data_IF_357750394849
#
_entry.id   IF_357750394849
#
_cell.length_a   1.000
_cell.length_b   1.000
_cell.length_c   1.000
_cell.angle_alpha   90.00
_cell.angle_beta   90.00
_cell.angle_gamma   90.00
#
_symmetry.space_group_name_H-M   'P 1'
#
loop_
_entity.id
_entity.type
_entity.pdbx_description
1 polymer ?
#
# COMPACT_ATOMS: atom_id res chain seq x y z
N UNK A 1 5.34 -1.42 -4.26
CA UNK A 1 6.36 -1.00 -3.44
C UNK A 1 6.04 0.76 -3.65
N UNK A 2 6.05 1.88 -2.64
CA UNK A 2 6.12 3.25 -3.19
C UNK A 2 7.34 3.76 -2.26
N UNK A 3 8.22 4.70 -2.33
CA UNK A 3 8.77 5.62 -1.63
C UNK A 3 8.73 7.24 -2.31
N UNK A 4 9.03 8.03 -1.10
CA UNK A 4 8.27 9.09 -1.12
C UNK A 4 9.68 10.36 -1.85
N UNK A 5 9.57 10.83 -2.75
CA UNK A 5 10.87 11.29 -3.43
C UNK A 5 10.28 12.91 -2.99
N UNK A 6 11.14 14.37 -2.24
CA UNK A 6 10.67 15.22 -1.92
C UNK A 6 11.72 16.36 -2.75
N UNK A 7 11.01 16.99 -3.55
CA UNK A 7 11.72 18.23 -4.40
C UNK A 7 11.67 19.92 -4.01
N UNK A 8 12.36 20.51 -3.51
CA UNK A 8 12.65 21.51 -3.06
C UNK A 8 13.13 22.24 -3.88
N UNK A 9 12.81 23.40 -4.19
CA UNK A 9 12.88 24.56 -5.28
C UNK A 9 13.28 25.61 -4.74
N UNK A 10 14.34 26.46 -5.17
CA UNK A 10 14.74 28.06 -4.45
C UNK A 10 14.38 28.75 -6.00
N UNK A 11 13.55 29.38 -6.05
CA UNK A 11 13.66 30.50 -7.69
C UNK A 11 14.01 31.83 -6.81
N UNK A 12 14.27 32.46 -8.20
CA UNK A 12 14.88 33.90 -7.95
C UNK A 12 13.82 34.94 -9.53
N UNK A 13 13.68 36.36 -8.80
CA UNK A 13 13.46 36.37 -10.90
C UNK A 13 14.59 36.92 -11.26
N UNK A 14 14.35 37.89 -12.28
CA UNK A 14 15.15 37.97 -13.28
C UNK A 14 16.03 39.44 -12.04
N UNK A 15 15.57 40.02 -11.24
CA UNK A 15 16.21 41.03 -10.35
C UNK A 15 17.24 40.11 -9.56
N UNK A 16 17.44 38.99 -9.48
CA UNK A 16 17.60 38.16 -8.16
C UNK A 16 17.30 38.35 -7.30
N UNK A 17 15.71 38.74 -6.82
CA UNK A 17 14.79 38.79 -5.79
C UNK A 17 14.52 37.22 -5.38
N UNK A 18 14.70 36.48 -4.65
CA UNK A 18 13.72 35.00 -3.84
C UNK A 18 12.57 35.08 -4.07
N UNK A 19 12.16 34.34 -5.34
CA UNK A 19 10.82 33.78 -5.34
C UNK A 19 10.18 33.01 -4.98
N UNK A 20 8.96 32.87 -4.48
CA UNK A 20 8.41 31.42 -3.67
C UNK A 20 7.59 31.23 -5.14
N UNK A 21 7.41 30.17 -5.23
CA UNK A 21 6.54 29.42 -6.78
C UNK A 21 5.23 29.50 -6.47
N UNK A 22 4.44 29.62 -7.09
CA UNK A 22 3.14 29.38 -6.99
C UNK A 22 2.37 28.04 -7.14
N UNK A 23 1.57 27.42 -6.73
CA UNK A 23 1.07 26.39 -7.51
C UNK A 23 0.96 25.59 -9.12
N UNK A 24 0.64 27.26 -9.96
CA UNK A 24 0.53 26.87 -11.21
C UNK A 24 2.14 27.00 -11.40
N UNK A 25 3.56 27.28 -11.14
CA UNK A 25 4.21 27.36 -11.47
C UNK A 25 4.97 25.75 -11.16
N UNK A 26 4.60 25.33 -10.16
CA UNK A 26 4.20 24.06 -9.36
C UNK A 26 3.92 23.06 -9.92
N UNK A 27 3.21 23.58 -10.83
CA UNK A 27 2.51 22.10 -11.63
C UNK A 27 3.19 21.52 -12.37
N UNK A 28 4.06 22.11 -13.51
CA UNK A 28 4.47 21.73 -14.38
C UNK A 28 6.10 21.21 -13.77
N UNK A 29 6.42 21.01 -12.35
CA UNK A 29 7.19 20.47 -11.89
C UNK A 29 7.08 19.07 -11.76
N UNK A 30 8.43 18.24 -12.74
CA UNK A 30 7.87 16.29 -12.85
C UNK A 30 9.17 15.56 -12.11
N UNK A 31 9.22 14.69 -12.31
CA UNK A 31 10.22 13.73 -12.02
C UNK A 31 11.06 13.23 -13.06
N UNK A 32 12.26 12.83 -13.30
CA UNK A 32 12.56 12.50 -14.86
C UNK A 32 14.00 11.33 -14.58
N UNK A 33 13.95 10.72 -15.34
CA UNK A 33 14.62 9.75 -15.22
C UNK A 33 16.86 10.48 -15.69
N UNK A 34 17.84 10.07 -15.40
CA UNK A 34 19.20 11.10 -15.16
C UNK A 34 20.13 9.53 -15.38
N UNK A 35 20.10 8.86 -15.64
CA UNK A 35 20.64 7.86 -16.34
C UNK A 35 21.59 7.96 -17.58
N UNK A 36 20.85 8.76 -18.41
CA UNK A 36 21.39 9.16 -19.46
C UNK A 36 20.70 10.16 -20.22
N UNK A 37 20.16 10.96 -21.15
CA UNK A 37 20.05 12.09 -21.45
C UNK A 37 18.53 12.13 -20.85
N UNK A 38 18.51 13.26 -19.91
CA UNK A 38 17.55 13.27 -19.45
C UNK A 38 16.44 13.13 -20.01
N UNK A 39 15.19 12.54 -19.64
CA UNK A 39 13.98 11.98 -20.38
C UNK A 39 12.72 11.52 -19.01
N UNK A 40 11.95 12.09 -19.55
CA UNK A 40 10.58 10.87 -18.77
C UNK A 40 10.84 9.73 -18.10
N UNK A 41 10.60 9.33 -16.55
CA UNK A 41 10.36 8.00 -16.17
C UNK A 41 9.56 6.98 -16.75
N UNK A 42 10.04 6.38 -17.35
CA UNK A 42 9.77 4.96 -18.34
C UNK A 42 9.91 3.64 -17.41
N UNK A 43 9.87 2.30 -18.38
CA UNK A 43 10.48 1.44 -18.01
C UNK A 43 9.65 0.93 -16.94
N UNK A 44 8.44 1.03 -16.76
CA UNK A 44 7.89 0.44 -15.20
C UNK A 44 8.06 1.38 -14.10
N UNK A 45 9.15 2.55 -14.60
CA UNK A 45 8.96 3.64 -13.37
C UNK A 45 7.44 4.37 -13.27
N UNK A 46 7.05 4.80 -12.54
CA UNK A 46 5.77 5.94 -12.58
C UNK A 46 5.96 6.53 -10.78
N UNK A 47 5.34 7.51 -11.23
CA UNK A 47 5.06 8.77 -9.90
C UNK A 47 3.91 9.18 -9.61
N UNK A 48 3.29 9.48 -8.85
CA UNK A 48 2.08 10.01 -8.21
C UNK A 48 2.13 10.80 -7.01
N UNK A 49 1.11 12.10 -7.19
CA UNK A 49 0.93 12.82 -6.08
C UNK A 49 0.21 12.06 -4.65
N UNK A 50 -0.35 10.89 -4.71
CA UNK A 50 -1.16 10.15 -3.76
C UNK A 50 -0.06 8.75 -3.70
N UNK A 51 -0.15 9.04 -2.15
CA UNK A 51 0.55 7.19 -1.51
C UNK A 51 -0.55 6.40 -1.70
N UNK A 52 0.23 5.11 -2.64
CA UNK A 52 -0.84 3.70 -2.52
C UNK A 52 -1.33 3.53 -1.39
N UNK A 53 -1.89 2.35 -1.05
CA UNK A 53 -2.18 1.47 -0.45
C UNK A 53 -1.45 0.36 0.87
N UNK A 54 -0.21 0.17 0.05
CA UNK A 54 0.79 -0.59 0.46
C UNK A 54 1.62 0.14 1.66
N UNK A 55 2.14 -0.53 2.53
CA UNK A 55 3.18 -0.42 3.54
C UNK A 55 4.75 -0.42 2.87
N UNK A 56 4.86 0.96 3.24
CA UNK A 56 6.38 1.26 2.57
C UNK A 56 7.93 0.96 3.80
N UNK A 57 8.76 0.38 3.26
CA UNK A 57 9.81 0.39 3.93
C UNK A 57 11.40 1.29 3.35
N UNK A 58 11.28 1.94 4.18
CA UNK A 58 12.49 3.01 3.73
C UNK A 58 13.82 2.21 4.20
N UNK A 59 14.76 1.81 3.59
CA UNK A 59 16.07 1.36 4.19
C UNK A 59 16.55 1.65 4.93
N UNK A 60 17.23 0.89 5.63
CA UNK A 60 18.44 2.17 6.75
C UNK A 60 19.34 3.12 6.64
N UNK A 61 19.71 3.03 4.60
CA UNK A 61 20.54 4.21 4.20
C UNK A 61 19.67 5.36 3.91
N UNK A 62 18.36 5.54 4.37
CA UNK A 62 17.61 6.83 3.66
C UNK A 62 17.76 7.45 5.59
N UNK A 63 18.51 8.52 5.12
CA UNK A 63 18.82 9.60 6.55
C UNK A 63 17.84 10.60 6.04
N UNK A 64 16.56 10.09 6.55
CA UNK A 64 15.55 11.36 6.72
C UNK A 64 16.04 12.31 8.05
N UNK A 65 16.65 13.43 8.22
CA UNK A 65 16.69 14.07 8.77
C UNK A 65 15.69 15.15 8.74
N UNK A 66 15.18 14.68 9.24
CA UNK A 66 13.28 15.61 9.48
C UNK A 66 13.88 16.84 10.08
N UNK A 67 14.19 17.86 9.40
CA UNK A 67 14.61 19.22 10.29
C UNK A 67 15.63 20.23 8.83
N UNK A 68 15.49 19.98 7.89
CA UNK A 68 15.84 20.80 6.82
C UNK A 68 14.68 21.97 6.69
N UNK A 69 14.71 23.08 7.00
CA UNK A 69 13.98 24.06 5.93
C UNK A 69 14.48 23.74 4.92
N UNK A 70 13.19 23.15 4.43
CA UNK A 70 13.34 22.99 3.07
C UNK A 70 12.75 23.65 1.85
N UNK A 71 13.52 25.22 2.04
CA UNK A 71 13.12 26.36 1.37
C UNK A 71 11.55 26.55 1.00
N UNK A 72 11.51 27.71 0.01
CA UNK A 72 10.08 28.28 0.46
C UNK A 72 9.26 27.52 -0.47
N UNK A 73 9.10 26.61 -1.67
CA UNK A 73 8.64 25.76 -2.32
C UNK A 73 8.71 24.00 -2.74
N UNK A 74 7.92 23.62 -1.83
CA UNK A 74 8.31 22.00 -1.90
C UNK A 74 7.17 21.05 -2.51
N UNK A 75 7.54 19.75 -3.50
CA UNK A 75 6.79 18.87 -3.94
C UNK A 75 6.88 17.30 -3.42
N UNK A 76 5.97 16.99 -3.10
CA UNK A 76 6.18 15.44 -2.78
C UNK A 76 5.13 14.49 -3.52
N UNK A 77 6.45 13.54 -3.71
CA UNK A 77 6.41 12.59 -4.90
C UNK A 77 5.98 11.14 -4.43
N UNK A 78 5.30 10.23 -4.90
CA UNK A 78 5.21 8.73 -4.70
C UNK A 78 6.15 8.33 -6.00
N UNK A 79 7.24 7.46 -6.14
CA UNK A 79 7.79 6.83 -6.75
C UNK A 79 7.51 5.17 -6.46
N UNK A 80 7.38 4.77 -7.95
CA UNK A 80 7.07 3.31 -7.80
C UNK A 80 7.35 2.50 -8.99
N UNK A 81 7.61 1.25 -9.15
CA UNK A 81 8.26 0.40 -10.11
C UNK A 81 8.02 -0.74 -9.89
N UNK A 82 7.81 -1.80 -11.24
CA UNK A 82 7.43 -2.87 -11.15
C UNK A 82 8.53 -4.13 -11.24
N UNK A 83 9.88 -3.13 -11.41
CA UNK A 83 10.75 -4.16 -12.21
C UNK A 83 12.31 -3.88 -10.68
N UNK A 84 13.13 -4.98 -10.60
CA UNK A 84 14.18 -5.10 -9.48
C UNK A 84 15.40 -4.07 -9.84
N UNK A 85 15.19 -3.14 -10.64
CA UNK A 85 16.54 -2.55 -10.66
C UNK A 85 16.73 -1.08 -10.17
N UNK A 86 17.64 -0.23 -10.30
CA UNK A 86 17.79 0.93 -9.68
C UNK A 86 17.62 2.17 -10.80
N UNK A 87 17.44 3.09 -10.45
CA UNK A 87 16.81 4.38 -11.56
C UNK A 87 17.94 5.42 -10.43
N UNK A 88 18.26 6.95 -11.12
CA UNK A 88 18.49 7.63 -10.87
C UNK A 88 17.66 8.83 -11.28
N UNK A 89 16.55 9.12 -10.33
CA UNK A 89 15.70 10.09 -10.36
C UNK A 89 15.71 11.40 -10.31
N UNK A 90 15.68 12.25 -11.05
CA UNK A 90 16.24 14.17 -11.13
C UNK A 90 14.23 14.79 -10.69
N UNK A 91 14.89 16.07 -10.85
CA UNK A 91 13.59 16.80 -11.49
C UNK A 91 13.95 17.74 -12.42
N UNK A 92 12.38 18.14 -13.40
CA UNK A 92 12.90 19.05 -13.98
C UNK A 92 11.27 20.40 -13.77
N UNK A 93 11.57 21.36 -14.34
CA UNK A 93 10.53 22.24 -14.21
C UNK A 93 10.21 23.33 -15.44
N UNK A 94 9.72 23.46 -15.69
CA UNK A 94 9.43 24.57 -16.83
C UNK A 94 9.33 25.88 -16.43
N UNK A 95 10.14 26.91 -16.83
CA UNK A 95 9.78 28.49 -16.31
C UNK A 95 9.11 29.34 -17.29
N UNK A 96 8.98 30.58 -16.66
CA UNK A 96 7.97 31.07 -17.33
C UNK A 96 8.26 31.22 -18.95
N UNK A 97 9.76 31.27 -19.38
CA UNK A 97 9.94 31.69 -20.73
C UNK A 97 9.47 30.58 -21.49
N UNK A 98 9.37 29.53 -20.80
CA UNK A 98 9.21 28.10 -21.60
C UNK A 98 10.00 27.07 -21.20
N UNK A 99 11.68 27.69 -20.93
CA UNK A 99 12.90 26.63 -20.98
C UNK A 99 12.32 25.91 -19.58
N UNK A 100 13.54 25.04 -19.38
CA UNK A 100 13.66 23.42 -18.98
C UNK A 100 14.18 23.78 -18.05
N UNK A 101 14.36 23.55 -17.07
CA UNK A 101 15.42 23.56 -15.76
C UNK A 101 15.19 22.32 -15.20
N UNK A 102 16.15 21.85 -15.36
CA UNK A 102 16.44 20.20 -14.38
C UNK A 102 17.59 19.86 -13.63
N UNK A 103 17.61 19.10 -12.87
CA UNK A 103 18.57 18.54 -11.98
C UNK A 103 19.92 17.38 -12.08
N UNK A 104 19.92 17.16 -13.69
CA UNK A 104 20.58 16.53 -14.30
C UNK A 104 21.66 17.46 -15.03
N UNK A 105 21.46 18.73 -14.98
CA UNK A 105 22.55 19.63 -15.17
C UNK A 105 23.90 20.10 -14.54
N UNK A 106 24.90 20.36 -15.38
CA UNK A 106 26.06 20.75 -14.95
C UNK A 106 26.75 19.94 -13.99
N UNK A 107 28.03 19.87 -13.43
CA UNK A 107 28.84 19.34 -12.68
C UNK A 107 28.92 19.63 -11.54
N UNK A 108 28.52 21.20 -11.53
CA UNK A 108 28.14 21.71 -9.91
C UNK A 108 27.00 21.84 -9.10
N UNK A 109 26.21 21.04 -9.72
CA UNK A 109 24.46 21.14 -9.09
C UNK A 109 23.78 19.69 -9.61
N UNK A 110 24.52 18.78 -9.77
CA UNK A 110 23.78 17.61 -9.74
C UNK A 110 22.68 16.87 -8.48
N UNK A 111 21.56 16.93 -8.63
CA UNK A 111 21.32 16.69 -7.17
C UNK A 111 19.84 15.60 -7.40
N UNK A 112 20.12 14.10 -7.81
CA UNK A 112 19.24 13.00 -7.94
C UNK A 112 19.96 11.94 -7.07
N UNK A 113 18.32 11.60 -6.60
CA UNK A 113 18.11 9.98 -5.64
C UNK A 113 18.25 8.89 -6.61
N UNK A 114 19.49 8.18 -6.10
CA UNK A 114 19.18 6.61 -6.84
C UNK A 114 18.27 5.73 -6.01
N UNK A 115 17.12 5.39 -6.50
CA UNK A 115 16.30 4.69 -6.17
C UNK A 115 16.49 3.38 -6.33
N UNK A 116 16.35 1.64 -5.40
CA UNK A 116 16.24 0.85 -6.10
C UNK A 116 14.91 -0.02 -5.60
N UNK A 117 14.25 -0.36 -6.84
CA UNK A 117 13.25 -1.55 -6.84
C UNK A 117 13.77 -2.70 -6.15
N UNK A 118 12.53 -3.36 -5.20
CA UNK A 118 12.92 -4.86 -5.33
C UNK A 118 12.04 -5.37 -5.62
N UNK A 119 11.88 -7.17 -5.22
CA UNK A 119 10.83 -7.84 -5.74
C UNK A 119 9.84 -7.63 -4.64
N UNK A 120 8.96 -8.23 -4.63
CA UNK A 120 7.80 -8.17 -3.72
C UNK A 120 8.60 -9.17 -2.77
N UNK A 121 8.47 -9.11 -1.31
CA UNK A 121 8.24 -10.66 -0.54
C UNK A 121 7.40 -11.50 -0.71
N UNK A 122 7.66 -12.56 -1.23
CA UNK A 122 6.44 -13.57 -1.64
C UNK A 122 6.25 -14.32 -0.13
N UNK A 123 4.70 -14.08 0.19
CA UNK A 123 4.40 -14.89 1.28
C UNK A 123 3.85 -16.24 1.02
N UNK A 124 4.23 -16.87 1.74
CA UNK A 124 4.37 -18.59 1.48
C UNK A 124 2.71 -19.18 2.84
N UNK A 125 2.55 -20.07 2.38
CA UNK A 125 1.78 -20.60 4.05
C UNK A 125 2.11 -20.98 5.01
N UNK A 126 3.60 -21.23 4.80
CA UNK A 126 4.46 -21.49 6.13
C UNK A 126 5.03 -20.17 7.02
N UNK A 127 4.34 -18.90 6.06
CA UNK A 127 4.66 -17.96 6.69
C UNK A 127 3.64 -17.31 7.59
N UNK A 128 2.32 -17.87 7.21
CA UNK A 128 1.06 -17.81 7.81
C UNK A 128 1.04 -18.59 9.14
N UNK A 129 -0.11 -18.22 10.27
CA UNK A 129 0.17 -18.49 11.04
C UNK A 129 -1.97 -18.65 11.53
N UNK A 130 -2.49 -19.73 11.03
CA UNK A 130 -3.54 -19.74 10.69
C UNK A 130 -3.97 -21.06 12.29
N UNK A 131 -4.96 -20.15 12.86
CA UNK A 131 -5.77 -21.07 13.75
C UNK A 131 -6.84 -20.86 14.56
N UNK A 132 -8.05 -22.05 14.84
CA UNK A 132 -9.05 -21.81 15.61
C UNK A 132 -9.21 -21.61 16.99
N UNK A 133 -9.95 -20.52 17.22
CA UNK A 133 -10.27 -20.10 18.47
C UNK A 133 -10.78 -21.17 19.55
N UNK A 134 -10.32 -21.20 20.47
CA UNK A 134 -11.13 -22.25 21.44
C UNK A 134 -12.47 -22.08 21.71
N UNK A 135 -12.81 -20.91 22.01
CA UNK A 135 -14.21 -20.57 22.42
C UNK A 135 -15.32 -20.48 21.25
N UNK A 136 -15.51 -21.34 21.08
CA UNK A 136 -16.53 -21.46 19.81
C UNK A 136 -18.16 -21.69 20.80
N UNK A 137 -18.93 -21.47 20.04
CA UNK A 137 -20.78 -21.39 20.16
C UNK A 137 -21.71 -22.25 19.69
N UNK A 138 -22.35 -22.87 20.15
CA UNK A 138 -22.91 -23.87 19.51
C UNK A 138 -24.23 -23.18 20.20
N UNK A 139 -25.27 -23.67 19.64
CA UNK A 139 -26.49 -23.85 19.88
C UNK A 139 -27.60 -24.03 18.92
N UNK A 140 -28.71 -24.07 19.50
CA UNK A 140 -30.12 -24.48 18.66
C UNK A 140 -31.09 -23.64 18.52
N UNK A 141 -31.90 -23.20 17.21
CA UNK A 141 -32.43 -22.29 16.97
C UNK A 141 -33.51 -23.15 15.79
N UNK A 142 -34.78 -23.33 16.53
CA UNK A 142 -35.47 -24.60 16.25
C UNK A 142 -35.92 -24.05 14.73
N UNK A 143 -35.84 -24.63 13.78
CA UNK A 143 -35.58 -26.33 13.55
C UNK A 143 -34.19 -26.14 13.26
N UNK A 144 -33.35 -25.45 13.43
CA UNK A 144 -31.92 -25.79 13.02
C UNK A 144 -31.37 -25.49 14.10
N UNK A 145 -29.74 -26.62 14.15
CA UNK A 145 -28.58 -26.15 14.99
C UNK A 145 -27.67 -25.32 13.87
N UNK A 146 -27.27 -24.79 14.90
CA UNK A 146 -25.60 -23.73 14.56
C UNK A 146 -24.62 -24.07 15.37
N UNK A 147 -23.36 -24.06 14.41
CA UNK A 147 -22.09 -24.46 15.06
C UNK A 147 -20.98 -22.65 15.03
N UNK A 148 -20.11 -22.39 15.88
CA UNK A 148 -19.70 -20.90 15.79
C UNK A 148 -18.60 -21.53 15.43
N UNK A 149 -17.28 -21.34 14.77
CA UNK A 149 -16.32 -21.55 14.32
C UNK A 149 -15.45 -19.82 14.40
N UNK A 150 -14.33 -19.90 15.18
CA UNK A 150 -13.64 -18.84 14.31
C UNK A 150 -11.97 -18.60 14.23
N UNK A 151 -11.61 -18.37 13.37
CA UNK A 151 -10.22 -18.51 12.71
C UNK A 151 -9.69 -17.12 12.23
N UNK A 152 -8.52 -17.50 12.71
CA UNK A 152 -7.33 -16.56 12.93
C UNK A 152 -6.13 -16.46 11.61
N UNK A 153 -6.13 -15.81 11.28
CA UNK A 153 -4.91 -15.74 10.29
C UNK A 153 -4.09 -14.52 10.32
N UNK A 154 -2.34 -14.46 11.10
CA UNK A 154 -1.94 -13.68 10.82
C UNK A 154 -0.10 -14.17 10.13
N UNK A 155 0.61 -13.39 9.95
CA UNK A 155 1.90 -13.52 9.47
C UNK A 155 3.06 -13.66 10.30
N UNK A 156 3.53 -14.55 10.35
CA UNK A 156 5.02 -14.87 10.62
C UNK A 156 5.83 -13.81 10.93
N UNK A 157 6.93 -13.51 11.83
CA UNK A 157 7.52 -12.66 11.61
C UNK A 157 7.28 -10.98 11.89
N UNK A 158 7.76 -9.65 12.35
CA UNK A 158 7.56 -8.97 12.35
C UNK A 158 7.04 -8.03 11.33
N UNK A 159 6.19 -9.09 10.58
CA UNK A 159 5.21 -8.71 9.33
C UNK A 159 3.69 -8.49 9.57
N UNK A 160 2.79 -7.98 9.14
CA UNK A 160 1.30 -7.63 8.98
C UNK A 160 0.59 -7.83 7.80
N UNK A 161 -0.50 -8.49 8.08
CA UNK A 161 -1.57 -8.31 7.28
C UNK A 161 -2.04 -7.44 6.94
N UNK A 162 -2.01 -6.71 5.97
CA UNK A 162 -2.82 -5.21 5.49
C UNK A 162 -4.01 -5.08 5.17
N UNK A 163 -4.06 -6.15 4.22
CA UNK A 163 -5.31 -6.56 3.12
C UNK A 163 -5.76 -7.90 3.04
N UNK A 164 -6.92 -8.31 3.30
CA UNK A 164 -6.98 -9.67 2.63
C UNK A 164 -8.44 -9.44 1.22
N UNK A 165 -8.19 -10.37 -0.02
CA UNK A 165 -9.21 -10.21 -0.98
C UNK A 165 -10.56 -11.20 -0.85
N UNK A 166 -11.43 -11.08 -1.27
CA UNK A 166 -11.73 -11.93 -1.10
C UNK A 166 -13.06 -12.00 -2.59
N UNK A 167 -13.00 -13.27 -2.62
CA UNK A 167 -13.57 -13.67 -4.10
C UNK A 167 -13.82 -15.17 -3.68
N UNK A 168 -15.32 -14.68 -4.51
CA UNK A 168 -16.22 -16.78 -4.58
C UNK A 168 -15.34 -17.07 -5.89
N UNK A 169 -15.42 -18.24 -5.79
CA UNK A 169 -14.26 -19.34 -7.24
C UNK A 169 -15.67 -20.10 -7.33
N UNK A 170 -16.38 -20.08 -8.60
CA UNK A 170 -16.81 -21.39 -9.09
C UNK A 170 -15.93 -22.35 -9.81
N UNK A 171 -14.85 -22.67 -9.47
CA UNK A 171 -13.96 -23.75 -9.93
C UNK A 171 -14.51 -24.76 -10.47
N UNK A 172 -14.82 -24.68 -12.12
CA UNK A 172 -14.79 -26.02 -12.77
C UNK A 172 -13.70 -27.43 -12.67
N UNK A 173 -13.68 -28.10 -13.04
CA UNK A 173 -12.45 -29.06 -12.53
C UNK A 173 -11.50 -29.02 -13.50
N UNK A 174 -11.33 -28.04 -14.16
CA UNK A 174 -9.82 -27.81 -14.69
C UNK A 174 -8.80 -26.92 -14.58
N UNK A 175 -9.21 -25.77 -13.93
CA UNK A 175 -8.41 -25.00 -13.81
C UNK A 175 -7.39 -24.49 -12.39
N UNK A 176 -6.26 -24.40 -11.78
CA UNK A 176 -5.28 -24.88 -11.00
C UNK A 176 -6.07 -23.94 -10.06
N UNK A 177 -6.14 -24.60 -8.54
CA UNK A 177 -5.63 -24.94 -7.50
C UNK A 177 -5.90 -23.65 -6.80
N UNK A 178 -6.26 -23.54 -5.74
CA UNK A 178 -5.92 -22.34 -4.63
C UNK A 178 -5.21 -22.34 -3.98
N UNK A 179 -3.42 -22.05 -4.63
CA UNK A 179 -2.38 -22.33 -4.57
C UNK A 179 -1.87 -21.28 -3.22
N UNK A 180 -2.58 -20.18 -2.93
CA UNK A 180 -2.21 -19.05 -2.15
C UNK A 180 -3.23 -18.86 -0.96
N UNK A 181 -4.61 -19.78 -1.31
CA UNK A 181 -6.05 -18.79 -0.80
C UNK A 181 -6.43 -20.17 0.30
N UNK A 182 -7.12 -19.30 1.61
CA UNK A 182 -7.47 -20.50 2.11
C UNK A 182 -8.77 -20.54 1.95
N UNK A 183 -9.29 -21.59 1.24
CA UNK A 183 -11.01 -22.16 1.61
C UNK A 183 -11.52 -22.84 2.29
N UNK A 184 -12.99 -22.60 2.63
CA UNK A 184 -13.83 -23.11 3.62
C UNK A 184 -14.50 -24.35 2.59
N UNK A 185 -14.90 -25.42 2.99
CA UNK A 185 -15.20 -26.26 2.61
C UNK A 185 -16.66 -26.96 3.00
N UNK A 186 -17.50 -26.90 2.89
CA UNK A 186 -18.70 -27.12 4.17
C UNK A 186 -19.87 -28.65 3.61
N UNK A 187 -19.55 -29.89 4.48
CA UNK A 187 -20.78 -30.91 3.89
C UNK A 187 -21.80 -30.25 4.23
N UNK A 188 -22.94 -30.64 3.81
CA UNK A 188 -24.23 -30.47 3.69
C UNK A 188 -24.78 -29.90 5.43
N UNK A 189 -24.31 -28.49 5.48
CA UNK A 189 -25.28 -27.65 6.09
C UNK A 189 -26.79 -26.37 5.48
N UNK A 190 -27.85 -26.19 6.34
CA UNK A 190 -28.69 -26.04 5.49
C UNK A 190 -28.96 -24.06 5.68
N UNK A 191 -27.99 -23.89 6.33
CA UNK A 191 -27.54 -22.06 6.22
C UNK A 191 -25.63 -22.03 6.98
N UNK A 192 -25.31 -20.94 6.15
CA UNK A 192 -23.86 -20.86 6.20
C UNK A 192 -24.04 -19.18 6.57
N UNK A 193 -23.42 -18.43 7.27
CA UNK A 193 -22.86 -17.36 7.68
C UNK A 193 -21.43 -17.09 7.37
N UNK A 194 -20.73 -16.31 6.56
CA UNK A 194 -19.47 -15.77 7.01
C UNK A 194 -19.21 -14.74 7.02
N UNK A 195 -18.59 -13.86 8.28
CA UNK A 195 -17.96 -12.60 8.26
C UNK A 195 -16.57 -12.84 8.49
N UNK A 196 -16.33 -11.50 7.65
CA UNK A 196 -14.42 -10.99 7.23
C UNK A 196 -14.90 -9.47 8.15
N UNK A 197 -13.93 -9.52 8.79
CA UNK A 197 -13.09 -7.92 9.58
C UNK A 197 -12.56 -7.77 9.17
N UNK A 198 -12.28 -6.23 8.94
CA UNK A 198 -11.39 -5.58 8.52
C UNK A 198 -10.13 -5.54 9.32
N UNK A 199 -9.07 -6.05 8.45
CA UNK A 199 -7.61 -5.98 8.97
C UNK A 199 -7.35 -5.10 10.10
N UNK A 200 -6.89 -5.30 11.25
CA UNK A 200 -6.72 -4.64 12.86
C UNK A 200 -6.72 -4.88 13.79
N UNK A 201 -6.19 -4.71 14.86
CA UNK A 201 -6.35 -5.03 16.51
C UNK A 201 -7.54 -6.04 16.30
N UNK A 202 -7.25 -6.46 17.91
CA UNK A 202 -8.42 -7.70 18.53
C UNK A 202 -9.62 -6.88 18.91
N UNK A 203 -10.56 -6.84 18.43
CA UNK A 203 -11.67 -6.39 18.64
C UNK A 203 -13.09 -7.24 18.93
N UNK A 204 -14.03 -7.04 19.83
CA UNK A 204 -15.23 -7.55 19.72
C UNK A 204 -16.34 -6.89 19.19
N UNK A 205 -16.65 -7.70 17.80
CA UNK A 205 -18.25 -6.83 17.06
C UNK A 205 -19.28 -7.91 17.14
N UNK A 206 -20.26 -7.26 17.68
CA UNK A 206 -21.54 -8.13 17.05
C UNK A 206 -22.25 -7.58 16.07
N UNK A 207 -22.24 -9.53 16.06
CA UNK A 207 -22.56 -9.64 14.20
C UNK A 207 -23.80 -10.97 14.47
N UNK A 208 -24.62 -10.70 13.58
CA UNK A 208 -25.83 -11.04 12.69
C UNK A 208 -26.65 -10.74 11.93
N UNK A 209 -27.68 -11.88 11.47
CA UNK A 209 -28.66 -11.65 10.62
C UNK A 209 -29.65 -10.10 10.62
N UNK A 210 -29.50 -8.88 10.06
CA UNK A 210 -30.05 -8.14 10.79
C UNK A 210 -31.59 -7.82 10.33
N UNK A 211 -32.34 -9.39 9.76
CA UNK A 211 -33.53 -9.10 9.75
C UNK A 211 -34.13 -10.34 10.19
N UNK A 212 -34.67 -10.75 11.18
CA UNK A 212 -35.64 -11.33 11.79
C UNK A 212 -35.59 -10.95 13.00
N UNK A 213 -37.02 -10.76 13.13
CA UNK A 213 -37.44 -10.19 14.52
C UNK A 213 -37.77 -11.44 15.70
N UNK A 214 -37.20 -11.70 16.14
CA UNK A 214 -36.24 -12.47 17.15
C UNK A 214 -35.10 -12.09 17.70
N UNK A 215 -35.37 -11.72 19.49
CA UNK A 215 -34.74 -11.16 19.95
C UNK A 215 -33.30 -11.43 20.35
N UNK A 216 -32.13 -9.95 20.49
CA UNK A 216 -31.15 -10.10 20.80
C UNK A 216 -30.24 -11.50 20.50
N UNK A 217 -29.34 -11.93 19.72
CA UNK A 217 -28.70 -12.72 19.93
C UNK A 217 -27.18 -11.93 19.70
N UNK A 218 -26.53 -12.09 20.70
CA UNK A 218 -25.32 -12.00 20.89
C UNK A 218 -23.94 -12.61 20.36
N UNK A 219 -23.25 -12.89 19.19
CA UNK A 219 -21.67 -13.47 19.07
C UNK A 219 -20.64 -12.47 19.03
N UNK A 220 -20.03 -12.89 19.72
CA UNK A 220 -18.33 -12.83 19.69
C UNK A 220 -17.54 -13.20 18.85
N UNK A 221 -16.75 -12.40 18.00
CA UNK A 221 -15.07 -12.49 17.38
C UNK A 221 -14.20 -11.34 16.94
N UNK A 222 -13.35 -11.73 17.50
CA UNK A 222 -11.72 -11.35 16.77
C UNK A 222 -10.80 -12.16 17.91
N UNK A 223 -9.62 -12.24 16.80
CA UNK A 223 -8.24 -12.28 17.10
C UNK A 223 -7.33 -12.78 15.81
N UNK A 224 -6.29 -11.65 15.81
CA UNK A 224 -5.31 -11.56 14.63
C UNK A 224 -4.34 -10.57 14.68
N UNK A 225 -3.20 -11.20 15.90
CA UNK A 225 -1.70 -10.53 16.24
C UNK A 225 -1.07 -10.23 14.72
#
# INVERSE_FOLDING_TARGET
>A
MQVPVVVTVSAVNDDNTPHTLTDDELSSLKLIDCDGTPSDLSDGWTYSTTENRYDHTIGPSAEWTVAVDLGPSKKRYWVSTATAESKNIGASIKVQDGSVVDTSGSITFKSTVNITGRPPVDVLFEDLDLWQDTNTANGDIDPYTYDQDNYYLTIKGNRHVRYLDCNDFDGGRSDPILYRSIAMFSNDMPCYIWYWWPVGPTTTVLAGCKNVNVGRQIYRVRSIR
#
